data_IF_920493875352
#
_entry.id   IF_920493875352
#
_cell.length_a   1.000
_cell.length_b   1.000
_cell.length_c   1.000
_cell.angle_alpha   90.00
_cell.angle_beta   90.00
_cell.angle_gamma   90.00
#
_symmetry.space_group_name_H-M   'P 1'
#
loop_
_entity.id
_entity.type
_entity.pdbx_description
1 polymer ?
#
# COMPACT_ATOMS: atom_id res chain seq x y z
N UNK A 1 8.52 -9.32 -3.29
CA UNK A 1 9.24 -8.93 -2.03
C UNK A 1 8.09 -8.06 -1.47
N UNK A 2 7.06 -7.25 -1.99
CA UNK A 2 6.25 -6.70 -0.56
C UNK A 2 5.25 -7.34 0.22
N UNK A 3 4.70 -8.99 -0.44
CA UNK A 3 4.02 -9.76 0.40
C UNK A 3 4.77 -10.00 1.78
N UNK A 4 6.26 -10.77 1.76
CA UNK A 4 7.07 -11.04 2.58
C UNK A 4 7.32 -9.57 3.54
N UNK A 5 7.05 -8.19 3.05
CA UNK A 5 6.84 -7.48 4.01
C UNK A 5 6.08 -7.02 5.28
N UNK A 6 5.12 -7.96 4.02
CA UNK A 6 3.70 -7.87 4.98
C UNK A 6 3.74 -8.98 5.76
N UNK A 7 4.76 -10.33 5.48
CA UNK A 7 4.43 -11.46 6.76
C UNK A 7 5.12 -11.03 7.89
N UNK A 8 6.41 -10.62 7.50
CA UNK A 8 6.97 -9.93 8.61
C UNK A 8 6.39 -9.30 9.71
N UNK A 9 5.44 -8.03 9.39
CA UNK A 9 5.29 -7.54 10.15
C UNK A 9 4.14 -7.61 10.94
N UNK A 10 3.36 -9.02 10.64
CA UNK A 10 2.28 -10.03 11.17
C UNK A 10 3.28 -10.80 12.18
N UNK A 11 4.22 -11.13 11.93
CA UNK A 11 5.23 -12.40 12.59
C UNK A 11 6.03 -11.56 13.72
N UNK A 12 6.33 -10.26 13.86
CA UNK A 12 6.73 -9.38 14.53
C UNK A 12 5.71 -8.69 15.62
N UNK A 13 4.52 -9.13 15.34
CA UNK A 13 2.96 -8.37 16.22
C UNK A 13 3.13 -6.85 15.34
N UNK A 14 3.59 -6.07 14.70
CA UNK A 14 3.55 -4.60 14.38
C UNK A 14 2.31 -4.37 13.77
N UNK A 15 1.26 -4.52 14.08
CA UNK A 15 0.12 -4.83 13.73
C UNK A 15 -0.52 -2.76 13.61
N UNK A 16 -0.02 -2.48 14.30
CA UNK A 16 -0.07 -0.50 14.69
C UNK A 16 0.32 -0.20 13.58
N UNK A 17 1.53 -1.10 12.43
CA UNK A 17 2.17 -0.03 11.30
C UNK A 17 1.80 -0.95 10.54
N UNK A 18 1.27 -2.38 9.94
CA UNK A 18 1.03 -2.82 8.92
C UNK A 18 0.57 -2.11 7.66
N UNK A 19 -0.37 -0.88 7.89
CA UNK A 19 -0.75 0.08 7.07
C UNK A 19 0.79 0.56 6.36
N UNK A 20 2.22 0.61 6.50
CA UNK A 20 3.12 1.21 5.77
C UNK A 20 3.47 -0.25 5.16
N UNK A 21 3.38 -1.21 5.07
CA UNK A 21 3.60 -2.42 4.45
C UNK A 21 2.59 -2.75 3.79
N UNK A 22 1.40 -2.88 3.48
CA UNK A 22 0.06 -2.34 2.33
C UNK A 22 0.73 -1.57 1.68
N UNK A 23 0.54 -0.27 1.95
CA UNK A 23 0.92 0.61 1.27
C UNK A 23 2.45 0.67 0.22
N UNK A 24 3.06 0.28 0.76
CA UNK A 24 4.21 -0.51 -0.20
C UNK A 24 4.59 -1.49 -1.11
N UNK A 25 3.25 -2.45 -0.82
CA UNK A 25 2.82 -3.35 -1.77
C UNK A 25 1.96 -3.05 -2.45
N UNK A 26 0.36 -2.39 -2.28
CA UNK A 26 0.00 -1.29 -2.95
C UNK A 26 0.86 -0.75 -4.37
N UNK A 27 2.06 0.17 -4.20
CA UNK A 27 3.13 0.72 -4.69
C UNK A 27 4.10 -0.12 -5.41
N UNK A 28 4.14 -1.19 -4.89
CA UNK A 28 4.95 -2.41 -5.93
C UNK A 28 3.97 -2.53 -7.27
N UNK A 29 2.76 -3.37 -6.83
CA UNK A 29 1.81 -4.08 -7.95
C UNK A 29 1.51 -2.92 -8.61
N UNK A 30 1.05 -1.64 -8.29
CA UNK A 30 0.94 -0.72 -8.91
C UNK A 30 1.76 0.08 -10.21
N UNK A 31 3.37 -0.22 -9.64
CA UNK A 31 4.17 0.16 -10.37
C UNK A 31 5.03 -0.94 -11.43
N UNK A 32 4.30 -2.38 -11.37
CA UNK A 32 4.49 -3.03 -11.88
C UNK A 32 3.02 -2.99 -13.27
N UNK A 33 2.28 -2.28 -12.81
CA UNK A 33 0.76 -2.07 -13.63
C UNK A 33 0.04 -3.13 -13.96
N UNK A 34 -0.48 -3.32 -12.62
CA UNK A 34 -0.82 -4.80 -11.49
C UNK A 34 -2.62 -3.88 -10.76
N UNK A 35 -3.36 -3.12 -11.82
CA UNK A 35 -4.03 -2.21 -11.14
C UNK A 35 -5.09 -2.80 -10.09
N UNK A 36 -5.69 -4.51 -10.15
CA UNK A 36 -6.40 -4.64 -9.24
C UNK A 36 -5.39 -5.47 -8.10
N UNK A 37 -4.49 -5.90 -7.99
CA UNK A 37 -3.58 -6.03 -7.09
C UNK A 37 -3.10 -4.79 -6.18
N UNK A 38 -2.56 -3.51 -6.74
CA UNK A 38 -2.50 -2.62 -6.37
C UNK A 38 -3.99 -2.09 -5.57
N UNK A 39 -5.06 -1.75 -6.26
CA UNK A 39 -5.79 -1.62 -5.33
C UNK A 39 -6.58 -2.75 -4.15
N UNK A 40 -6.33 -4.12 -4.04
CA UNK A 40 -6.06 -4.74 -2.90
C UNK A 40 -5.70 -3.49 -1.71
N UNK A 41 -4.29 -3.81 -2.02
CA UNK A 41 -3.44 -3.92 -1.03
C UNK A 41 -3.39 -2.33 -0.57
N UNK A 42 -4.02 -1.03 -1.19
CA UNK A 42 -4.18 0.01 -1.10
C UNK A 42 -4.97 0.25 -0.38
N UNK A 43 -6.32 -0.38 -0.36
CA UNK A 43 -8.04 -0.80 0.91
C UNK A 43 -7.17 -1.16 2.25
N UNK A 44 -6.14 -2.16 1.89
CA UNK A 44 -6.05 -3.30 3.15
C UNK A 44 -4.96 -1.97 4.09
N UNK A 45 -3.94 -1.02 3.43
CA UNK A 45 -3.43 0.09 3.70
C UNK A 45 -4.40 1.10 4.93
N UNK A 46 -5.49 1.38 3.96
CA UNK A 46 -6.32 2.90 4.41
C UNK A 46 -7.06 2.13 5.66
N UNK A 47 -7.62 1.09 5.42
CA UNK A 47 -8.09 0.31 6.41
C UNK A 47 -7.25 0.10 7.86
N UNK A 48 -6.23 -0.20 7.54
CA UNK A 48 -4.99 -0.65 8.72
C UNK A 48 -4.69 1.11 9.51
N UNK A 49 -4.52 1.86 8.70
CA UNK A 49 -3.93 3.07 9.53
C UNK A 49 -5.19 4.28 9.71
N UNK A 50 -6.54 3.89 9.63
CA UNK A 50 -7.53 4.24 10.12
C UNK A 50 -7.59 3.36 11.33
N UNK A 51 -7.18 2.31 11.65
CA UNK A 51 -7.36 1.46 12.93
C UNK A 51 -6.44 2.03 13.90
N UNK A 52 -5.14 2.43 13.39
CA UNK A 52 -4.08 2.72 14.16
C UNK A 52 -4.30 4.04 14.90
N UNK A 53 -4.81 4.93 14.16
CA UNK A 53 -5.22 6.49 14.39
C UNK A 53 -3.59 7.41 14.04
N UNK A 54 -3.47 8.03 15.07
CA UNK A 54 -2.42 9.09 14.48
C UNK A 54 -0.92 8.71 13.80
N UNK A 55 -1.01 9.26 13.02
CA UNK A 55 0.67 8.93 12.63
C UNK A 55 0.69 8.17 11.53
N UNK A 56 -0.65 7.58 10.67
CA UNK A 56 -0.54 6.86 9.62
C UNK A 56 -1.37 7.88 8.29
N UNK A 57 -1.33 9.43 8.97
CA UNK A 57 -2.17 9.86 7.97
C UNK A 57 -1.23 10.24 6.22
N UNK A 58 -0.20 9.91 6.20
CA UNK A 58 0.68 10.40 4.80
C UNK A 58 0.03 8.86 4.30
N UNK A 59 0.17 7.39 4.54
CA UNK A 59 -0.70 6.28 3.96
C UNK A 59 -1.66 6.35 3.84
N UNK A 60 -2.79 6.71 4.52
CA UNK A 60 -4.14 6.77 4.14
C UNK A 60 -4.48 7.77 3.03
N UNK A 61 -3.64 8.82 2.88
CA UNK A 61 -4.09 10.05 2.13
C UNK A 61 -3.31 9.61 0.48
N UNK A 62 -2.11 8.45 0.50
CA UNK A 62 -1.77 8.19 -0.87
C UNK A 62 -2.21 7.41 -1.09
N UNK A 63 -3.01 6.09 -0.26
CA UNK A 63 -3.79 4.94 -0.81
C UNK A 63 -4.73 5.50 -1.04
N UNK A 64 -5.68 6.52 -0.42
CA UNK A 64 -7.09 6.97 -0.64
C UNK A 64 -6.42 7.46 -2.36
N UNK A 65 -5.82 8.57 -2.64
CA UNK A 65 -5.30 8.53 -4.21
C UNK A 65 -5.14 7.33 -5.42
N UNK A 66 -4.61 6.06 -4.52
CA UNK A 66 -4.25 5.15 -5.29
C UNK A 66 -5.96 4.46 -5.76
N UNK A 67 -6.40 4.25 -4.58
CA UNK A 67 -7.51 4.22 -4.74
C UNK A 67 -8.71 4.78 -5.81
N UNK A 68 -8.64 6.26 -5.67
CA UNK A 68 -9.33 7.03 -6.52
C UNK A 68 -9.13 6.86 -8.03
N UNK A 69 -7.63 6.56 -8.25
CA UNK A 69 -7.50 6.58 -9.76
C UNK A 69 -5.74 5.73 -9.83
N UNK A 70 -5.72 4.13 -9.17
CA UNK A 70 -4.45 3.60 -8.98
C UNK A 70 -3.69 4.26 -10.86
N UNK A 71 -4.46 4.45 -12.16
CA UNK A 71 -3.44 4.77 -13.15
C UNK A 71 -3.07 6.08 -13.25
N UNK A 72 -3.76 6.34 -12.25
CA UNK A 72 -3.05 8.28 -12.67
C UNK A 72 -2.70 8.55 -11.19
N UNK A 73 -2.14 7.47 -10.28
CA UNK A 73 -0.98 7.85 -9.03
C UNK A 73 -0.18 7.73 -10.12
N UNK A 74 0.79 8.25 -8.86
CA UNK A 74 2.30 8.38 -8.91
C UNK A 74 3.31 7.48 -9.17
N UNK A 75 2.48 6.15 -8.42
CA UNK A 75 3.14 5.18 -8.79
C UNK A 75 3.04 3.87 -10.18
N UNK A 76 2.28 4.59 -10.94
CA UNK A 76 1.62 3.60 -12.13
C UNK A 76 2.92 3.33 -13.26
N UNK A 77 3.02 2.55 -13.39
CA UNK A 77 4.50 1.98 -14.30
C UNK A 77 5.71 2.24 -14.01
N UNK A 78 6.17 2.60 -12.84
CA UNK A 78 7.16 3.31 -12.67
C UNK A 78 8.48 2.66 -12.93
N UNK A 79 8.16 1.02 -12.29
CA UNK A 79 9.51 -0.05 -12.66
C UNK A 79 9.03 -0.53 -14.26
N UNK A 80 8.07 -0.22 -14.94
CA UNK A 80 7.83 -0.78 -16.42
C UNK A 80 8.99 -0.07 -17.58
N UNK A 81 10.38 1.10 -17.05
CA UNK A 81 11.38 1.35 -17.61
C UNK A 81 12.47 0.97 -17.04
N UNK A 82 12.44 0.18 -16.16
CA UNK A 82 13.75 -0.49 -15.46
C UNK A 82 14.49 -1.60 -15.97
#
# INVERSE_FOLDING_TARGET
MAELLVSLYKAEGLDTHICKAYALAAREWNGAGYEYQARLWAYQSVKAGLIAGSGMDEYVKDMQALLDGARKHWSWRYRAHG
#
